data_IF_361198868928
#
_entry.id   IF_361198868928
#
_cell.length_a   1.000
_cell.length_b   1.000
_cell.length_c   1.000
_cell.angle_alpha   90.00
_cell.angle_beta   90.00
_cell.angle_gamma   90.00
#
_symmetry.space_group_name_H-M   'P 1'
#
loop_
_entity.id
_entity.type
_entity.pdbx_description
1 polymer ?
#
# COMPACT_ATOMS: atom_id res chain seq x y z
N UNK A 1 13.52 26.60 0.62
CA UNK A 1 12.96 26.18 1.00
C UNK A 1 12.30 26.20 1.30
N UNK A 2 12.25 26.01 1.26
CA UNK A 2 11.96 25.58 1.43
C UNK A 2 11.04 25.30 2.02
N UNK A 3 9.99 25.21 1.46
CA UNK A 3 9.05 25.15 1.75
C UNK A 3 8.55 23.83 1.88
N UNK A 4 9.42 23.04 1.44
CA UNK A 4 9.76 21.20 1.44
C UNK A 4 9.25 21.29 2.64
N UNK A 5 10.06 21.69 3.82
CA UNK A 5 10.07 21.08 5.07
C UNK A 5 8.23 21.46 5.17
N UNK A 6 7.69 22.44 4.76
CA UNK A 6 6.07 22.53 5.43
C UNK A 6 5.24 21.59 5.28
N UNK A 7 5.67 21.02 3.89
CA UNK A 7 4.71 19.87 3.09
C UNK A 7 4.51 18.62 4.01
N UNK A 8 3.20 18.18 4.16
CA UNK A 8 3.34 16.24 4.51
C UNK A 8 3.79 15.41 3.91
N UNK A 9 3.75 14.48 4.26
CA UNK A 9 4.78 13.69 3.17
C UNK A 9 3.21 13.32 2.01
N UNK A 10 2.30 13.95 1.97
CA UNK A 10 1.29 13.42 0.88
C UNK A 10 1.60 14.38 0.06
N UNK A 11 2.00 15.59 0.42
CA UNK A 11 2.35 16.70 -0.45
C UNK A 11 3.50 17.18 -1.33
N UNK A 12 4.56 15.94 -0.83
CA UNK A 12 5.60 16.36 -1.04
C UNK A 12 5.59 15.87 -2.41
N UNK A 13 6.67 16.62 -3.17
CA UNK A 13 7.05 16.00 -4.84
C UNK A 13 6.92 14.55 -4.51
N UNK A 14 7.32 13.81 -5.66
CA UNK A 14 7.80 12.58 -6.01
C UNK A 14 9.53 13.09 -5.74
N UNK A 15 10.47 12.56 -5.15
CA UNK A 15 11.38 13.12 -5.25
C UNK A 15 12.72 12.60 -6.76
N UNK A 16 12.39 13.12 -7.31
CA UNK A 16 12.60 12.97 -8.93
C UNK A 16 14.00 12.99 -8.57
N UNK A 17 14.16 14.31 -7.77
CA UNK A 17 15.56 15.27 -8.23
C UNK A 17 16.23 14.55 -7.24
N UNK A 18 15.80 13.24 -6.19
CA UNK A 18 16.85 12.83 -5.61
C UNK A 18 17.77 11.73 -6.42
N UNK A 19 16.74 11.22 -7.46
CA UNK A 19 17.25 10.19 -7.99
C UNK A 19 19.14 10.03 -8.90
N UNK A 20 18.78 11.33 -9.60
CA UNK A 20 20.10 11.53 -9.96
C UNK A 20 21.42 11.10 -9.90
N UNK A 21 21.44 10.93 -8.04
CA UNK A 21 22.59 11.05 -7.26
C UNK A 21 22.69 9.72 -6.65
N UNK A 22 21.84 8.52 -7.15
CA UNK A 22 21.91 7.15 -6.63
C UNK A 22 21.34 7.16 -5.45
N UNK A 23 20.66 7.90 -5.12
CA UNK A 23 20.10 8.03 -3.46
C UNK A 23 19.15 7.11 -3.41
N UNK A 24 18.05 7.17 -2.26
CA UNK A 24 17.65 6.50 -2.29
C UNK A 24 16.52 5.91 -3.18
N UNK A 25 16.46 6.72 -3.87
CA UNK A 25 15.21 6.51 -4.84
C UNK A 25 15.16 5.24 -5.90
N UNK A 26 16.44 4.61 -5.63
CA UNK A 26 16.27 3.32 -6.31
C UNK A 26 15.00 2.40 -6.07
N UNK A 27 14.61 2.54 -4.75
CA UNK A 27 13.79 1.61 -4.95
C UNK A 27 12.64 1.77 -5.20
N UNK A 28 12.17 3.04 -6.16
CA UNK A 28 11.12 3.29 -6.77
C UNK A 28 11.61 2.78 -8.56
N UNK A 29 12.83 1.84 -8.49
CA UNK A 29 13.02 2.16 -10.16
C UNK A 29 12.10 0.72 -10.63
N UNK A 30 12.07 0.99 -11.57
CA UNK A 30 11.50 -0.13 -12.55
C UNK A 30 12.32 -1.00 -13.02
N UNK A 31 12.00 -2.20 -13.55
CA UNK A 31 12.88 -3.37 -14.46
C UNK A 31 12.28 -2.68 -15.79
N UNK A 32 13.83 -2.35 -16.82
CA UNK A 32 13.17 -2.21 -17.95
C UNK A 32 12.54 -3.59 -18.80
N UNK A 33 12.34 -4.53 -18.19
CA UNK A 33 11.93 -5.67 -19.05
C UNK A 33 10.38 -6.13 -18.57
N UNK A 34 10.03 -5.10 -17.65
CA UNK A 34 8.33 -5.28 -17.00
C UNK A 34 7.43 -4.89 -18.18
N UNK A 35 6.53 -5.59 -18.14
CA UNK A 35 5.78 -5.04 -19.49
C UNK A 35 4.32 -5.46 -19.13
N UNK A 36 3.99 -5.98 -17.97
CA UNK A 36 2.96 -6.38 -17.61
C UNK A 36 2.87 -5.88 -15.93
N UNK A 37 1.97 -5.62 -15.37
CA UNK A 37 1.77 -5.67 -13.62
C UNK A 37 2.32 -7.07 -13.28
N UNK A 38 1.93 -8.44 -13.96
CA UNK A 38 2.58 -9.43 -13.01
C UNK A 38 4.12 -9.22 -13.07
N UNK A 39 5.07 -9.35 -14.28
CA UNK A 39 6.17 -8.63 -14.38
C UNK A 39 6.52 -8.17 -12.97
N UNK A 40 5.72 -6.85 -13.01
CA UNK A 40 6.61 -5.75 -11.73
C UNK A 40 6.02 -6.56 -10.43
N UNK A 41 5.04 -7.14 -10.11
CA UNK A 41 4.97 -8.07 -9.28
C UNK A 41 5.93 -9.14 -8.70
N UNK A 42 6.52 -9.68 -9.76
CA UNK A 42 7.74 -10.97 -9.50
C UNK A 42 8.57 -10.18 -9.51
N UNK A 43 8.86 -8.85 -10.06
CA UNK A 43 10.15 -8.42 -9.66
C UNK A 43 10.31 -7.58 -8.21
N UNK A 44 9.17 -7.21 -8.13
CA UNK A 44 9.17 -6.70 -6.27
C UNK A 44 9.34 -7.74 -5.39
N UNK A 45 8.62 -9.00 -5.44
CA UNK A 45 8.67 -10.33 -4.79
C UNK A 45 9.57 -10.87 -4.55
N UNK A 46 10.93 -10.97 -5.57
CA UNK A 46 12.28 -11.26 -5.38
C UNK A 46 13.06 -10.27 -4.70
N UNK A 47 13.16 -9.06 -5.19
CA UNK A 47 13.96 -8.05 -5.06
C UNK A 47 13.67 -7.51 -3.46
N UNK A 48 12.36 -7.38 -3.03
CA UNK A 48 11.70 -6.72 -1.48
C UNK A 48 10.90 -7.14 -1.34
N UNK A 49 10.05 -8.06 -1.89
CA UNK A 49 9.16 -8.40 -0.53
C UNK A 49 8.99 -10.16 0.06
N UNK A 50 10.45 -10.41 0.40
CA UNK A 50 10.71 -11.94 0.43
C UNK A 50 9.44 -12.04 1.86
N UNK A 51 8.88 -12.99 1.52
CA UNK A 51 7.88 -13.42 2.78
C UNK A 51 6.53 -13.13 3.03
N UNK A 52 6.75 -12.20 1.81
CA UNK A 52 5.37 -10.98 2.22
C UNK A 52 4.32 -11.05 0.98
N UNK A 53 5.14 -11.59 -0.46
CA UNK A 53 4.81 -11.47 -1.65
C UNK A 53 3.40 -11.26 -1.99
N UNK A 54 2.59 -12.68 -1.13
CA UNK A 54 1.25 -12.99 -1.69
C UNK A 54 0.32 -12.07 -0.90
N UNK A 55 0.49 -11.49 0.07
CA UNK A 55 -0.30 -9.99 0.35
C UNK A 55 -0.12 -9.06 0.04
N UNK A 56 1.18 -8.83 -0.24
CA UNK A 56 1.39 -6.95 -1.21
C UNK A 56 0.84 -7.73 -2.40
N UNK A 57 1.25 -8.53 -3.24
CA UNK A 57 0.91 -8.61 -4.29
C UNK A 57 -0.66 -8.42 -4.76
N UNK A 58 -1.36 -8.96 -3.74
CA UNK A 58 -2.89 -9.19 -3.62
C UNK A 58 -3.47 -7.90 -2.92
N UNK A 59 -2.68 -6.93 -2.04
CA UNK A 59 -3.27 -5.26 -2.33
C UNK A 59 -2.99 -4.53 -3.69
N UNK A 60 -1.61 -5.07 -4.26
CA UNK A 60 -1.58 -3.70 -5.34
C UNK A 60 -2.41 -4.25 -6.36
N UNK A 61 -2.68 -5.62 -7.12
CA UNK A 61 -3.43 -6.15 -7.87
C UNK A 61 -5.04 -5.18 -8.06
N UNK A 62 -5.33 -5.56 -6.60
CA UNK A 62 -6.73 -5.38 -5.72
C UNK A 62 -6.92 -3.53 -6.73
N UNK A 63 -6.00 -2.66 -5.65
CA UNK A 63 -5.92 -1.23 -6.03
C UNK A 63 -5.78 -0.90 -7.73
N UNK A 64 -5.10 -1.83 -8.49
CA UNK A 64 -4.68 -1.71 -10.17
C UNK A 64 -6.19 -1.86 -10.82
N UNK A 65 -6.91 -2.85 -10.19
CA UNK A 65 -8.54 -2.87 -11.17
C UNK A 65 -9.36 -2.06 -9.98
N UNK A 66 -9.19 -1.55 -9.23
CA UNK A 66 -9.96 -0.65 -8.08
C UNK A 66 -11.54 -0.75 -8.47
N UNK A 67 -12.40 -1.80 -8.60
CA UNK A 67 -13.98 -1.94 -9.05
C UNK A 67 -13.98 -2.25 -10.74
N UNK A 68 -13.29 -2.23 -11.25
CA UNK A 68 -13.13 -2.36 -13.05
C UNK A 68 -12.99 -4.19 -13.09
N UNK A 69 -12.87 -4.63 -12.30
CA UNK A 69 -13.38 -6.13 -12.72
C UNK A 69 -14.62 -6.51 -12.82
N UNK A 70 -14.78 -7.28 -14.01
CA UNK A 70 -16.35 -7.76 -13.90
C UNK A 70 -16.93 -8.80 -12.50
N UNK A 71 -17.83 -7.90 -12.08
CA UNK A 71 -18.32 -9.18 -10.78
C UNK A 71 -17.67 -8.80 -9.43
N UNK A 72 -16.92 -7.54 -9.53
CA UNK A 72 -15.96 -7.61 -8.67
C UNK A 72 -16.58 -5.86 -7.90
N UNK A 73 -16.69 -5.41 -6.99
CA UNK A 73 -17.29 -4.21 -6.75
C UNK A 73 -16.20 -3.64 -6.05
N UNK A 74 -16.06 -2.43 -5.25
CA UNK A 74 -14.89 -1.66 -4.76
C UNK A 74 -15.28 -1.82 -3.28
N UNK A 75 -16.35 -2.16 -2.66
CA UNK A 75 -15.90 -2.71 -1.37
C UNK A 75 -14.82 -4.09 -1.04
N UNK A 76 -15.89 -5.19 -2.32
CA UNK A 76 -14.99 -6.16 -2.96
C UNK A 76 -13.21 -6.12 -2.53
N UNK A 77 -12.87 -5.05 -3.30
CA UNK A 77 -11.57 -4.97 -3.50
C UNK A 77 -10.67 -4.21 -2.20
N UNK A 78 -11.69 -2.97 -1.46
CA UNK A 78 -11.20 -2.67 -0.18
C UNK A 78 -10.92 -4.07 0.74
N UNK A 79 -12.11 -4.58 0.76
CA UNK A 79 -11.86 -5.38 1.63
C UNK A 79 -10.47 -6.40 1.45
N UNK A 80 -9.98 -6.44 0.27
CA UNK A 80 -8.96 -7.50 -0.04
C UNK A 80 -7.79 -6.57 0.70
N UNK A 81 -7.60 -5.59 0.25
CA UNK A 81 -6.80 -4.06 1.40
C UNK A 81 -6.80 -4.39 2.56
N UNK A 82 -7.96 -4.96 3.22
CA UNK A 82 -8.12 -5.30 4.58
C UNK A 82 -7.45 -6.22 5.10
N UNK A 83 -7.97 -7.33 4.93
CA UNK A 83 -7.36 -8.58 4.75
C UNK A 83 -6.10 -8.74 4.57
N UNK A 84 -5.58 -8.65 3.23
CA UNK A 84 -4.14 -8.80 3.35
C UNK A 84 -2.83 -7.56 4.37
N UNK A 85 -3.57 -6.66 4.16
CA UNK A 85 -3.06 -5.63 5.11
C UNK A 85 -2.68 -6.05 6.74
N UNK A 86 -4.32 -7.24 7.37
CA UNK A 86 -4.32 -7.35 8.86
C UNK A 86 -3.23 -8.04 8.53
N UNK A 87 -3.57 -9.29 7.72
CA UNK A 87 -2.48 -10.67 7.96
C UNK A 87 -0.84 -9.82 7.70
N UNK A 88 -0.56 -8.96 7.11
CA UNK A 88 0.73 -8.85 7.74
C UNK A 88 0.97 -7.35 8.55
N UNK A 89 0.19 -7.19 9.45
CA UNK A 89 0.04 -6.50 10.51
C UNK A 89 0.17 -7.83 12.00
N UNK A 90 -0.19 -9.06 11.64
CA UNK A 90 -0.51 -10.01 11.99
C UNK A 90 0.52 -10.25 12.29
N UNK A 91 1.34 -10.97 10.95
CA UNK A 91 2.83 -11.37 11.65
C UNK A 91 3.61 -10.65 11.89
N UNK A 92 3.95 -9.55 11.90
CA UNK A 92 4.91 -8.54 12.25
C UNK A 92 4.37 -7.91 13.42
N UNK A 93 3.59 -7.56 14.21
CA UNK A 93 3.01 -7.09 15.34
C UNK A 93 2.13 -7.94 16.18
N UNK A 94 1.73 -8.93 15.52
CA UNK A 94 1.11 -10.04 16.95
C UNK A 94 -0.48 -9.90 16.70
N UNK A 95 -1.58 -10.47 17.71
CA UNK A 95 -2.82 -10.49 17.33
C UNK A 95 -3.25 -9.39 17.94
N UNK A 96 -2.20 -8.77 19.53
CA UNK A 96 -3.19 -7.78 20.42
C UNK A 96 -3.08 -5.98 19.55
N UNK A 97 -1.39 -6.31 18.58
CA UNK A 97 -1.60 -5.31 18.03
C UNK A 97 -2.93 -5.02 16.83
N UNK A 98 -3.13 -5.89 16.47
CA UNK A 98 -3.43 -5.95 15.13
C UNK A 98 -4.86 -5.85 15.64
N UNK A 99 -5.65 -6.32 16.86
CA UNK A 99 -6.92 -5.86 17.60
C UNK A 99 -6.86 -4.68 17.46
N UNK A 100 -5.88 -4.24 18.40
CA UNK A 100 -6.05 -2.51 18.67
C UNK A 100 -5.88 -1.63 17.57
N UNK A 101 -5.51 -2.24 16.63
CA UNK A 101 -5.16 -1.32 15.34
C UNK A 101 -6.51 -1.33 14.34
N UNK A 102 -7.07 -2.33 14.80
CA UNK A 102 -8.04 -2.16 13.95
C UNK A 102 -9.85 -1.65 14.32
N UNK A 103 -9.85 -1.73 15.83
CA UNK A 103 -10.75 -1.56 16.90
C UNK A 103 -10.58 0.01 16.84
N UNK A 104 -9.62 0.21 17.04
CA UNK A 104 -8.93 2.14 16.77
C UNK A 104 -9.84 2.53 15.60
N UNK A 105 -9.71 2.09 15.14
CA UNK A 105 -10.29 2.46 13.50
C UNK A 105 -11.81 3.04 14.01
N UNK A 106 -12.12 1.74 13.90
CA UNK A 106 -13.65 1.63 14.53
C UNK A 106 -14.49 2.54 15.30
N UNK A 107 -13.60 3.04 16.31
CA UNK A 107 -13.75 3.46 17.34
C UNK A 107 -13.44 4.88 17.50
N UNK A 108 -12.82 5.60 16.47
CA UNK A 108 -12.46 6.91 16.02
C UNK A 108 -13.45 7.64 16.08
N UNK A 109 -14.08 8.68 16.92
CA UNK A 109 -14.87 9.48 16.61
C UNK A 109 -15.19 10.21 15.32
N UNK A 110 -14.11 10.89 14.46
CA UNK A 110 -14.53 11.65 13.56
C UNK A 110 -15.05 10.22 12.32
N UNK A 111 -14.61 9.12 12.55
CA UNK A 111 -14.73 8.11 11.70
C UNK A 111 -16.55 7.78 11.78
N UNK A 112 -16.83 7.33 12.89
CA UNK A 112 -18.30 7.78 13.28
C UNK A 112 -19.02 8.50 13.04
N UNK A 113 -18.77 9.71 13.22
CA UNK A 113 -19.51 10.93 12.84
C UNK A 113 -19.68 10.81 11.05
N UNK A 114 -18.12 10.59 10.66
CA UNK A 114 -18.92 10.82 8.75
C UNK A 114 -19.24 9.80 8.46
N UNK A 115 -19.46 8.94 8.98
CA UNK A 115 -19.85 7.31 7.87
C UNK A 115 -20.72 6.64 9.10
N UNK A 116 -21.28 7.32 9.62
CA UNK A 116 -22.46 6.74 10.54
C UNK A 116 -23.15 6.13 9.58
N UNK A 117 -24.26 5.38 9.13
CA UNK A 117 -24.99 4.96 8.29
C UNK A 117 -25.55 3.87 8.62
#
# INVERSE_FOLDING_TARGET
>A
MTNTEKLNEWDQPILISAKPNGGPADYYDFPSNANTLNDLLEYKGDKDWKGDSFHLANIVKAAWRWGIKSGVDKPYDARKFIYSGARLLLKYAGVEETRRTLQQMLDDKQFKEKYNS
#
